data_IF_325445633660
#
_entry.id   IF_325445633660
#
_cell.length_a   1.000
_cell.length_b   1.000
_cell.length_c   1.000
_cell.angle_alpha   90.00
_cell.angle_beta   90.00
_cell.angle_gamma   90.00
#
_symmetry.space_group_name_H-M   'P 1'
#
loop_
_entity.id
_entity.type
_entity.pdbx_description
1 polymer ?
#
# COMPACT_ATOMS: atom_id res chain seq x y z
N UNK A 1 -5.46 -10.37 5.38
CA UNK A 1 -5.18 -10.33 3.10
C UNK A 1 -5.51 -8.43 2.97
N UNK A 2 -4.10 -8.34 2.00
CA UNK A 2 -3.58 -7.16 1.51
C UNK A 2 -4.42 -6.98 0.39
N UNK A 3 -5.06 -5.54 0.56
CA UNK A 3 -5.15 -5.18 -0.73
C UNK A 3 -4.43 -3.82 -1.53
N UNK A 4 -4.02 -4.36 -2.88
CA UNK A 4 -3.47 -3.67 -3.52
C UNK A 4 -4.04 -2.74 -4.65
N UNK A 5 -4.74 -1.51 -4.23
CA UNK A 5 -5.67 -0.10 -4.60
C UNK A 5 -4.95 0.49 -5.75
N UNK A 6 -4.88 1.67 -6.63
CA UNK A 6 -4.23 2.30 -6.74
C UNK A 6 -4.37 3.53 -5.69
N UNK A 7 -3.38 4.17 -5.10
CA UNK A 7 -2.90 4.87 -4.40
C UNK A 7 -2.88 4.65 -2.98
N UNK A 8 -2.95 3.60 -3.07
CA UNK A 8 -2.77 2.67 -1.41
C UNK A 8 -1.20 2.92 -1.46
N UNK A 9 -0.79 3.51 0.07
CA UNK A 9 0.54 3.76 0.33
C UNK A 9 0.88 2.41 0.65
N UNK A 10 2.48 2.38 0.57
CA UNK A 10 3.42 0.60 0.84
C UNK A 10 4.86 1.64 1.46
N UNK A 11 5.40 0.49 1.67
CA UNK A 11 7.13 0.60 1.87
C UNK A 11 7.34 0.06 0.98
N UNK A 12 8.34 0.31 0.22
CA UNK A 12 9.28 -0.33 -1.02
C UNK A 12 10.83 0.46 -0.82
N UNK A 13 11.67 -0.95 -0.88
CA UNK A 13 13.12 -0.62 -0.81
C UNK A 13 13.66 0.94 0.56
N UNK A 14 12.60 0.95 1.61
CA UNK A 14 12.54 1.58 2.81
C UNK A 14 11.55 3.18 2.28
N UNK A 15 10.94 3.35 1.39
CA UNK A 15 10.32 4.29 1.19
C UNK A 15 9.39 4.23 0.73
N UNK A 16 8.37 5.52 1.05
CA UNK A 16 7.02 5.56 0.60
C UNK A 16 6.72 5.53 -0.43
N UNK A 17 6.02 4.64 -1.14
CA UNK A 17 5.19 4.59 -2.79
C UNK A 17 3.94 4.53 -2.30
N UNK A 18 2.88 4.78 -3.45
CA UNK A 18 1.78 4.74 -3.58
C UNK A 18 1.46 3.43 -4.87
N UNK A 19 0.86 2.45 -5.01
CA UNK A 19 0.32 1.95 -6.05
C UNK A 19 -0.30 2.80 -7.12
N UNK A 20 -0.03 2.56 -8.19
CA UNK A 20 -0.55 3.17 -9.98
C UNK A 20 -1.77 2.01 -10.45
N UNK A 21 -0.96 1.16 -10.72
CA UNK A 21 -1.97 -0.19 -11.28
C UNK A 21 -1.41 -1.46 -10.89
N UNK A 22 -1.98 -2.63 -11.16
CA UNK A 22 -1.77 -4.05 -11.40
C UNK A 22 -1.63 -4.56 -12.59
N UNK A 23 -0.94 -5.01 -12.65
CA UNK A 23 0.02 -5.82 -14.10
C UNK A 23 -0.48 -7.44 -13.81
N UNK A 24 -1.16 -8.30 -14.09
CA UNK A 24 -1.22 -9.52 -14.45
C UNK A 24 -0.98 -9.94 -15.52
N UNK A 25 -0.12 -10.83 -15.39
CA UNK A 25 0.65 -11.48 -16.70
C UNK A 25 0.72 -12.74 -16.33
N UNK A 26 0.42 -14.35 -17.62
CA UNK A 26 1.05 -15.41 -16.77
C UNK A 26 1.80 -16.04 -16.04
N UNK A 27 2.72 -15.38 -15.50
CA UNK A 27 3.69 -15.63 -14.57
C UNK A 27 3.40 -14.93 -13.39
N UNK A 28 2.24 -14.41 -12.87
CA UNK A 28 2.02 -13.65 -11.62
C UNK A 28 1.10 -11.92 -11.71
N UNK A 29 1.38 -11.65 -10.75
CA UNK A 29 0.65 -10.36 -10.41
C UNK A 29 2.12 -9.04 -10.33
N UNK A 30 2.23 -8.41 -10.24
CA UNK A 30 3.18 -7.35 -10.18
C UNK A 30 2.41 -5.89 -9.87
N UNK A 31 3.17 -4.79 -9.71
CA UNK A 31 2.91 -3.47 -9.05
C UNK A 31 3.32 -2.91 -9.59
N UNK A 32 2.75 -1.55 -11.15
CA UNK A 32 3.54 -0.45 -11.20
C UNK A 32 3.35 0.63 -10.13
N UNK A 33 4.00 0.97 -9.05
CA UNK A 33 4.19 2.46 -8.48
C UNK A 33 3.78 3.47 -9.07
N UNK A 34 3.38 4.89 -8.18
CA UNK A 34 3.01 5.98 -8.71
C UNK A 34 4.19 6.56 -8.53
N UNK A 35 4.61 7.80 -9.69
CA UNK A 35 5.79 8.71 -10.30
C UNK A 35 7.29 8.00 -10.06
N UNK A 36 6.64 6.54 -10.34
CA UNK A 36 8.15 5.91 -10.69
C UNK A 36 8.04 4.74 -12.11
N UNK A 37 8.97 4.57 -12.41
CA UNK A 37 9.34 3.57 -13.12
C UNK A 37 9.56 2.05 -13.08
N UNK A 38 9.50 2.33 -11.81
CA UNK A 38 9.53 0.66 -10.73
C UNK A 38 8.01 0.02 -11.13
N UNK A 39 8.60 -1.62 -10.90
CA UNK A 39 7.83 -2.08 -11.01
C UNK A 39 7.96 -3.40 -10.25
N UNK A 40 7.24 -4.13 -9.22
CA UNK A 40 7.86 -4.63 -8.29
C UNK A 40 6.56 -5.61 -8.25
N UNK A 41 7.18 -6.78 -7.52
CA UNK A 41 6.49 -7.54 -6.35
C UNK A 41 5.14 -7.30 -5.35
N UNK A 42 4.05 -8.20 -5.30
CA UNK A 42 3.78 -8.02 -3.99
C UNK A 42 4.53 -8.31 -2.93
N UNK A 43 5.29 -9.19 -2.87
CA UNK A 43 5.91 -9.53 -1.45
C UNK A 43 7.04 -8.84 -1.51
N UNK A 44 7.44 -7.57 -2.48
CA UNK A 44 8.38 -6.48 -1.82
C UNK A 44 8.16 -5.90 -1.25
N UNK A 45 7.14 -5.55 -1.13
CA UNK A 45 6.09 -4.17 -0.45
C UNK A 45 5.72 -4.36 1.30
N UNK A 46 6.14 -3.79 1.76
CA UNK A 46 5.60 -3.46 2.89
C UNK A 46 4.16 -2.88 3.43
N UNK A 47 3.34 -3.34 3.68
CA UNK A 47 1.83 -2.35 4.47
C UNK A 47 2.00 -1.11 5.41
N UNK A 48 2.13 -0.74 4.90
CA UNK A 48 1.73 0.42 5.90
C UNK A 48 0.55 0.01 6.81
N UNK A 49 -0.08 0.45 7.81
CA UNK A 49 -0.66 -0.47 8.40
C UNK A 49 -1.84 1.02 7.98
N UNK A 50 -3.01 0.51 8.18
CA UNK A 50 -3.88 2.15 7.95
C UNK A 50 -3.83 2.20 9.06
N UNK A 51 -3.50 3.80 9.25
CA UNK A 51 -4.00 4.31 10.74
C UNK A 51 -5.71 4.08 10.85
N UNK A 52 -5.64 2.56 12.40
CA UNK A 52 -7.09 2.54 12.15
C UNK A 52 -7.45 3.80 12.93
N UNK A 53 -8.15 4.31 12.39
CA UNK A 53 -9.13 5.64 13.03
C UNK A 53 -9.04 5.45 14.17
N UNK A 54 -7.84 6.06 15.17
CA UNK A 54 -7.87 6.05 16.45
C UNK A 54 -8.63 7.62 17.25
N UNK A 55 -9.77 7.06 16.41
CA UNK A 55 -11.60 7.91 17.14
C UNK A 55 -11.78 7.38 18.10
N UNK A 56 -10.59 7.04 19.55
CA UNK A 56 -11.05 6.10 20.28
C UNK A 56 -10.56 6.48 21.57
N UNK A 57 -10.53 7.82 22.07
CA UNK A 57 -10.59 8.10 23.26
C UNK A 57 -10.04 9.86 23.52
N UNK A 58 -11.68 10.18 23.27
CA UNK A 58 -11.78 11.88 23.65
C UNK A 58 -13.68 11.90 23.48
N UNK A 59 -14.10 11.09 23.79
CA UNK A 59 -15.29 11.17 24.00
C UNK A 59 -15.91 10.29 25.79
N UNK A 60 -15.50 11.11 26.52
CA UNK A 60 -15.93 10.73 28.09
C UNK A 60 -15.20 11.01 28.72
N UNK A 61 -15.50 12.25 30.04
CA UNK A 61 -16.31 12.86 30.59
C UNK A 61 -16.23 13.99 31.09
N UNK A 62 -17.38 14.86 31.29
CA UNK A 62 -17.34 15.99 32.26
C UNK A 62 -16.80 15.27 33.64
#
# INVERSE_FOLDING_TARGET
>A
MILYKPGTPFIYKGRRVTVDYIIIRRTGLWIRLAHSEDVCRPEDLTPIAPQGSNLAESAGRT
#
